data_IF_367916313013
#
_entry.id   IF_367916313013
#
_cell.length_a   1.000
_cell.length_b   1.000
_cell.length_c   1.000
_cell.angle_alpha   90.00
_cell.angle_beta   90.00
_cell.angle_gamma   90.00
#
_symmetry.space_group_name_H-M   'P 1'
#
loop_
_entity.id
_entity.type
_entity.pdbx_description
1 polymer ?
#
# COMPACT_ATOMS: atom_id res chain seq x y z
N UNK A 1 -23.50 13.68 -8.96
CA UNK A 1 -22.16 13.74 -9.29
C UNK A 1 -21.64 12.97 -10.53
N UNK A 2 -20.90 13.19 -11.45
CA UNK A 2 -19.72 12.17 -12.47
C UNK A 2 -18.48 12.24 -11.93
N UNK A 3 -18.15 10.72 -11.80
CA UNK A 3 -16.85 10.85 -11.07
C UNK A 3 -16.20 9.98 -12.34
N UNK A 4 -14.52 10.30 -12.57
CA UNK A 4 -14.06 9.65 -13.69
C UNK A 4 -12.67 8.91 -12.99
N UNK A 5 -12.25 7.13 -12.72
CA UNK A 5 -11.07 6.82 -13.34
C UNK A 5 -10.33 7.27 -13.76
N UNK A 6 -9.11 8.34 -13.74
CA UNK A 6 -8.08 8.62 -14.57
C UNK A 6 -6.72 7.89 -14.49
N UNK A 7 -6.47 7.14 -13.45
CA UNK A 7 -5.68 6.19 -13.18
C UNK A 7 -5.91 5.14 -12.17
N UNK A 8 -4.90 3.65 -12.91
CA UNK A 8 -5.46 2.29 -12.24
C UNK A 8 -3.61 1.86 -12.01
N UNK A 9 -3.37 1.28 -10.31
CA UNK A 9 -2.26 1.41 -10.18
C UNK A 9 -3.06 -0.81 -9.92
N UNK A 10 -2.31 -1.64 -9.90
CA UNK A 10 -2.31 -3.23 -9.54
C UNK A 10 -0.94 -3.70 -9.08
N UNK A 11 -0.72 -4.51 -8.45
CA UNK A 11 0.15 -5.76 -7.98
C UNK A 11 -0.58 -6.90 -7.88
N UNK A 12 -0.39 -7.84 -8.14
CA UNK A 12 -1.25 -9.45 -8.42
C UNK A 12 0.08 -10.29 -8.78
N UNK A 13 -0.53 -11.76 -8.23
CA UNK A 13 0.03 -12.69 -9.14
C UNK A 13 -0.21 -12.87 -10.41
N UNK A 14 -1.16 -12.32 -10.31
CA UNK A 14 -1.10 -12.41 -12.38
C UNK A 14 -0.62 -11.06 -12.93
N UNK A 15 -0.55 -9.90 -12.43
CA UNK A 15 0.29 -9.14 -13.23
C UNK A 15 0.76 -7.41 -11.80
N UNK A 16 2.11 -6.87 -12.31
CA UNK A 16 2.62 -6.00 -11.58
C UNK A 16 2.10 -4.70 -12.23
N UNK A 17 1.50 -4.22 -13.11
CA UNK A 17 1.02 -3.03 -13.51
C UNK A 17 -0.44 -3.24 -14.77
N UNK A 18 -1.31 -2.72 -14.76
CA UNK A 18 -2.47 -2.61 -15.51
C UNK A 18 -2.27 -2.77 -16.97
N UNK A 19 -1.51 -2.60 -17.40
CA UNK A 19 -0.81 -3.17 -19.31
C UNK A 19 -0.42 -4.75 -19.05
N UNK A 20 -0.01 -5.06 -18.15
CA UNK A 20 0.07 -6.58 -17.93
C UNK A 20 -0.88 -7.45 -17.71
N UNK A 21 -1.82 -6.91 -17.02
CA UNK A 21 -3.44 -7.58 -16.12
C UNK A 21 -4.10 -7.65 -17.39
N UNK A 22 -4.41 -6.40 -18.37
CA UNK A 22 -5.13 -6.62 -19.29
C UNK A 22 -4.75 -7.71 -20.36
N UNK A 23 -2.93 -7.83 -20.33
CA UNK A 23 -2.45 -9.00 -21.41
C UNK A 23 -3.43 -10.35 -21.28
N UNK A 24 -2.70 -10.32 -19.94
CA UNK A 24 -3.21 -11.39 -18.51
C UNK A 24 -4.37 -12.10 -18.56
N UNK A 25 -5.38 -10.94 -18.70
CA UNK A 25 -6.87 -11.42 -19.08
C UNK A 25 -7.53 -11.83 -20.08
N UNK A 26 -6.67 -11.32 -21.08
CA UNK A 26 -6.77 -11.41 -22.62
C UNK A 26 -6.46 -12.68 -23.20
N UNK A 27 -5.39 -13.30 -22.91
CA UNK A 27 -4.50 -14.73 -22.91
C UNK A 27 -4.94 -15.42 -22.14
N UNK A 28 -5.72 -15.29 -20.65
CA UNK A 28 -6.10 -16.30 -20.01
C UNK A 28 -4.95 -17.27 -19.69
N UNK A 29 -4.09 -16.07 -19.23
CA UNK A 29 -2.16 -16.76 -18.52
C UNK A 29 -2.60 -17.13 -16.83
N UNK A 30 -1.50 -17.52 -16.96
CA UNK A 30 -1.37 -18.69 -15.28
C UNK A 30 -0.99 -17.34 -14.60
N UNK A 31 -1.25 -17.98 -13.38
CA UNK A 31 -0.76 -16.99 -12.28
C UNK A 31 0.47 -17.36 -11.71
N UNK A 32 1.07 -16.93 -11.62
CA UNK A 32 2.21 -16.47 -11.45
C UNK A 32 2.88 -15.62 -9.92
N UNK A 33 3.84 -15.98 -8.35
CA UNK A 33 3.33 -15.56 -7.55
C UNK A 33 4.44 -14.30 -7.58
N UNK A 34 3.42 -13.00 -7.60
CA UNK A 34 4.23 -11.28 -7.55
C UNK A 34 5.22 -11.79 -6.41
N UNK A 35 6.39 -11.19 -6.58
CA UNK A 35 7.45 -10.60 -5.29
C UNK A 35 6.81 -9.84 -4.57
N UNK A 36 7.64 -9.25 -3.35
CA UNK A 36 6.97 -7.66 -2.96
C UNK A 36 7.87 -6.83 -4.32
N UNK A 37 7.17 -5.55 -4.15
CA UNK A 37 7.85 -4.58 -5.25
C UNK A 37 8.89 -3.66 -4.67
N UNK A 38 9.82 -2.97 -4.90
CA UNK A 38 10.80 -2.42 -5.11
C UNK A 38 10.20 -0.60 -4.03
N UNK A 39 9.30 -0.65 -4.62
CA UNK A 39 8.75 0.67 -3.90
C UNK A 39 9.85 1.71 -3.86
N UNK A 40 10.48 2.32 -5.33
CA UNK A 40 11.31 3.19 -5.47
C UNK A 40 11.10 4.77 -4.57
N UNK A 41 10.09 4.72 -4.94
CA UNK A 41 9.16 6.11 -3.93
C UNK A 41 9.79 6.02 -2.94
N UNK A 42 10.01 4.92 -1.68
CA UNK A 42 10.26 5.12 -0.25
C UNK A 42 11.63 5.12 -0.06
N UNK A 43 12.07 6.29 0.64
CA UNK A 43 13.55 6.67 0.20
C UNK A 43 13.95 4.87 1.02
N UNK A 44 15.55 5.04 0.54
CA UNK A 44 16.05 3.80 0.77
C UNK A 44 16.06 3.17 2.31
N UNK A 45 16.54 4.34 3.08
CA UNK A 45 17.01 4.16 4.59
C UNK A 45 15.68 3.46 5.11
N UNK A 46 14.28 4.32 4.84
CA UNK A 46 12.72 3.68 5.30
C UNK A 46 12.48 2.35 4.65
N UNK A 47 12.44 2.13 3.46
CA UNK A 47 12.29 0.99 2.50
C UNK A 47 12.83 -0.21 2.59
N UNK A 48 14.13 -0.02 4.04
CA UNK A 48 14.04 -1.58 4.42
C UNK A 48 13.33 -1.79 5.50
N UNK A 49 12.82 -0.90 6.36
CA UNK A 49 12.31 -0.74 7.64
C UNK A 49 10.12 -1.04 6.86
N UNK A 50 10.21 -0.76 5.94
CA UNK A 50 8.98 -0.48 5.78
C UNK A 50 8.50 -2.15 5.12
N UNK A 51 7.29 -2.30 5.87
CA UNK A 51 6.63 -3.47 5.89
C UNK A 51 6.00 -3.72 4.46
N UNK A 52 6.07 -5.27 3.98
CA UNK A 52 5.25 -6.00 2.41
C UNK A 52 3.84 -4.92 2.37
N UNK A 53 3.02 -4.39 3.03
CA UNK A 53 2.16 -3.97 2.97
C UNK A 53 2.06 -2.76 2.15
N UNK A 54 2.84 -1.62 3.15
CA UNK A 54 3.33 -0.39 2.73
C UNK A 54 3.86 -0.24 1.30
N UNK A 55 4.88 -1.00 1.01
CA UNK A 55 5.38 -1.40 -0.03
C UNK A 55 4.69 -1.53 -1.17
N UNK A 56 3.18 -2.74 -1.02
CA UNK A 56 2.69 -2.69 -2.41
C UNK A 56 1.88 -1.38 -2.19
N UNK A 57 1.15 -0.65 -1.18
CA UNK A 57 0.36 0.49 -1.11
C UNK A 57 0.91 1.97 -1.73
N UNK A 58 2.12 1.71 -1.50
CA UNK A 58 3.25 3.10 -2.07
C UNK A 58 3.25 2.65 -3.57
N UNK A 59 3.70 1.62 -4.07
CA UNK A 59 3.91 1.35 -5.75
C UNK A 59 2.48 0.92 -6.49
N UNK A 60 1.18 0.70 -5.63
CA UNK A 60 0.12 0.63 -6.24
C UNK A 60 -0.56 1.99 -6.97
N UNK A 61 -0.23 3.22 -5.86
CA UNK A 61 -0.47 4.39 -5.58
C UNK A 61 0.48 5.43 -6.63
N UNK A 62 1.44 4.89 -6.65
CA UNK A 62 2.56 6.02 -7.66
C UNK A 62 2.45 5.70 -9.58
N UNK A 63 1.89 4.39 -9.58
CA UNK A 63 1.32 3.49 -10.73
C UNK A 63 0.06 4.69 -10.83
N UNK A 64 -0.87 4.26 -10.42
CA UNK A 64 -2.31 5.07 -10.20
C UNK A 64 -1.89 6.45 -10.91
N UNK A 65 -1.22 7.38 -9.66
CA UNK A 65 -0.78 8.65 -10.32
C UNK A 65 -0.14 8.88 -11.59
N UNK A 66 1.15 8.35 -11.85
CA UNK A 66 1.70 8.40 -12.73
C UNK A 66 0.59 8.14 -14.12
N UNK A 67 0.00 6.99 -13.98
CA UNK A 67 -1.11 6.28 -15.44
C UNK A 67 -2.10 7.82 -15.49
N UNK A 68 -2.73 8.72 -14.50
CA UNK A 68 -3.00 9.88 -14.65
C UNK A 68 -2.77 11.10 -14.80
N UNK A 69 -1.61 10.89 -14.54
CA UNK A 69 -0.15 12.29 -14.63
C UNK A 69 -0.61 13.59 -13.64
N UNK A 70 -0.93 12.80 -12.50
CA UNK A 70 -1.43 13.85 -11.36
C UNK A 70 0.11 13.93 -10.44
N UNK A 71 -0.11 14.90 -9.75
CA UNK A 71 1.53 15.58 -9.14
C UNK A 71 1.15 14.56 -7.65
N UNK A 72 2.04 13.67 -7.47
CA UNK A 72 1.85 12.98 -6.38
C UNK A 72 2.19 13.85 -5.11
N UNK A 73 2.38 15.10 -5.16
CA UNK A 73 3.31 15.71 -3.73
C UNK A 73 1.95 16.51 -3.19
N UNK A 74 0.48 17.02 -4.08
CA UNK A 74 -0.05 17.44 -3.72
C UNK A 74 -1.87 16.71 -3.73
N UNK A 75 -1.47 15.56 -4.15
CA UNK A 75 -2.42 14.67 -4.44
C UNK A 75 -2.84 14.30 -3.33
N UNK A 76 -4.56 14.27 -2.76
CA UNK A 76 -5.06 13.79 -1.72
C UNK A 76 -5.47 12.35 -1.76
N UNK A 77 -5.01 11.39 -0.81
CA UNK A 77 -4.81 9.90 -0.71
C UNK A 77 -5.87 9.50 0.49
N UNK A 78 -6.41 8.42 -0.04
CA UNK A 78 -7.33 7.39 0.93
C UNK A 78 -6.99 6.27 0.70
N UNK A 79 -5.87 5.62 1.98
CA UNK A 79 -5.67 4.30 2.06
C UNK A 79 -6.52 3.71 2.88
N UNK A 80 -6.81 2.12 2.17
CA UNK A 80 -7.97 1.24 3.48
C UNK A 80 -7.35 -0.40 3.34
N UNK A 81 -7.79 -0.68 3.91
CA UNK A 81 -7.31 -2.07 4.01
C UNK A 81 -8.16 -3.12 5.23
N UNK A 82 -8.98 -4.13 4.48
CA UNK A 82 -9.72 -4.96 5.97
C UNK A 82 -8.99 -4.87 7.20
N UNK A 83 -7.77 -5.90 6.87
CA UNK A 83 -6.73 -6.77 7.65
C UNK A 83 -5.76 -6.52 8.00
N UNK A 84 -5.32 -4.60 7.36
CA UNK A 84 -3.69 -4.17 7.43
C UNK A 84 -2.91 -5.19 7.68
N UNK A 85 -1.79 -5.31 8.59
CA UNK A 85 -0.66 -6.17 8.05
C UNK A 85 -0.83 -6.71 9.73
N UNK A 86 -1.75 -7.91 8.69
CA UNK A 86 -1.72 -9.34 10.38
C UNK A 86 -0.56 -9.36 10.72
N UNK A 87 0.60 -10.15 9.57
CA UNK A 87 1.37 -10.76 9.72
C UNK A 87 2.29 -9.84 10.95
N UNK A 88 2.65 -8.47 11.37
CA UNK A 88 2.89 -7.85 12.08
C UNK A 88 2.23 -7.97 13.48
N UNK A 89 0.94 -8.20 13.05
CA UNK A 89 0.25 -7.76 14.39
C UNK A 89 0.38 -9.49 15.03
N UNK A 90 0.37 -10.42 14.43
CA UNK A 90 0.74 -11.84 14.99
C UNK A 90 2.28 -12.23 15.57
N UNK A 91 2.83 -11.18 14.85
CA UNK A 91 4.45 -11.53 15.29
C UNK A 91 4.27 -10.69 16.71
N UNK A 92 3.60 -9.24 17.69
CA UNK A 92 3.69 -8.52 18.20
C UNK A 92 2.76 -9.56 19.34
N UNK A 93 1.89 -10.32 18.90
CA UNK A 93 0.92 -10.94 20.18
C UNK A 93 2.09 -11.90 20.43
N UNK A 94 2.62 -12.49 19.55
CA UNK A 94 3.62 -13.93 20.02
C UNK A 94 5.06 -13.65 20.48
N UNK A 95 5.60 -12.34 20.37
CA UNK A 95 6.57 -11.81 21.08
C UNK A 95 5.99 -11.56 22.56
N UNK A 96 4.47 -10.97 22.99
CA UNK A 96 3.87 -10.48 24.31
C UNK A 96 3.65 -12.03 25.28
N UNK A 97 3.47 -13.07 24.63
CA UNK A 97 3.03 -14.10 25.30
C UNK A 97 4.54 -15.10 25.33
N UNK A 98 5.49 -14.69 25.29
CA UNK A 98 7.20 -15.25 25.55
C UNK A 98 6.84 -13.93 27.08
N UNK A 99 7.77 -14.98 27.63
CA UNK A 99 8.30 -14.48 29.30
C UNK A 99 9.20 -13.23 29.29
N UNK A 100 9.78 -12.99 28.24
CA UNK A 100 11.01 -11.99 28.19
C UNK A 100 10.08 -10.39 27.42
N UNK A 101 8.74 -10.68 26.75
CA UNK A 101 7.78 -9.74 26.08
C UNK A 101 8.73 -8.42 25.71
N UNK A 102 9.88 -8.93 24.71
CA UNK A 102 10.71 -8.09 24.20
C UNK A 102 10.12 -7.64 22.61
N UNK A 103 9.81 -6.47 22.51
CA UNK A 103 8.73 -5.96 21.14
C UNK A 103 10.01 -5.48 20.28
N UNK A 104 9.76 -5.55 18.68
CA UNK A 104 11.03 -5.14 18.00
C UNK A 104 10.31 -3.54 17.89
N UNK A 105 10.76 -2.30 17.77
CA UNK A 105 10.73 -0.87 17.87
C UNK A 105 9.98 -0.75 16.26
N UNK A 106 10.99 -1.00 15.45
CA UNK A 106 9.84 -1.51 13.89
C UNK A 106 9.15 -1.85 13.36
N UNK A 107 8.93 -3.38 14.28
CA UNK A 107 7.31 -3.47 14.15
C UNK A 107 6.10 -3.16 14.94
N UNK A 108 6.33 -2.67 15.51
CA UNK A 108 5.87 -1.69 16.67
C UNK A 108 5.31 -0.26 16.20
N UNK A 109 6.50 0.68 15.34
CA UNK A 109 6.20 1.59 14.67
C UNK A 109 5.09 1.29 13.23
N UNK A 110 5.23 0.00 12.92
CA UNK A 110 4.56 -0.62 11.64
C UNK A 110 3.55 -1.31 11.59
N UNK A 111 2.96 -1.32 13.03
CA UNK A 111 1.55 -1.88 13.52
C UNK A 111 0.51 -1.33 13.38
N UNK A 112 0.67 -0.01 13.26
CA UNK A 112 -0.42 1.14 12.77
C UNK A 112 -0.82 0.94 11.70
N UNK A 113 -2.27 0.78 11.22
CA UNK A 113 -2.83 0.72 10.26
C UNK A 113 -3.03 1.17 9.21
N UNK A 114 -2.34 2.80 9.75
CA UNK A 114 -2.25 3.93 8.55
C UNK A 114 -0.67 4.04 8.54
N UNK A 115 0.07 2.78 8.78
CA UNK A 115 1.37 2.56 8.12
C UNK A 115 1.72 3.43 6.47
N UNK A 116 1.20 2.79 5.77
CA UNK A 116 1.28 2.77 4.62
C UNK A 116 1.67 4.35 3.77
N UNK A 117 0.27 4.86 4.60
CA UNK A 117 -0.18 6.82 4.19
C UNK A 117 0.94 7.32 4.72
N UNK A 118 1.90 6.92 5.62
CA UNK A 118 3.20 7.43 6.19
C UNK A 118 4.34 6.89 5.37
N UNK A 119 4.35 6.08 4.84
CA UNK A 119 5.34 5.78 3.68
C UNK A 119 5.57 6.61 2.10
N UNK A 120 3.63 6.55 2.11
CA UNK A 120 3.46 7.36 1.13
C UNK A 120 3.50 9.18 1.35
N UNK A 121 3.37 9.53 2.15
CA UNK A 121 3.82 10.93 2.68
C UNK A 121 5.15 11.34 2.20
N UNK A 122 6.13 10.08 3.14
CA UNK A 122 7.40 10.35 3.29
C UNK A 122 7.82 10.47 1.41
N UNK A 123 7.73 9.38 0.95
CA UNK A 123 8.22 8.91 -0.11
C UNK A 123 7.62 10.05 -1.45
N UNK A 124 6.89 10.49 -1.29
CA UNK A 124 6.11 11.71 -2.51
C UNK A 124 6.41 12.59 -1.91
N UNK A 125 6.80 13.22 -0.55
CA UNK A 125 6.70 14.59 -0.26
C UNK A 125 5.52 15.38 -0.15
N UNK A 126 4.48 14.17 -0.07
CA UNK A 126 3.10 15.24 0.12
C UNK A 126 2.46 15.25 1.28
N UNK A 127 2.12 16.40 1.31
CA UNK A 127 1.17 17.31 2.44
C UNK A 127 0.13 17.45 2.46
N UNK A 128 -0.59 16.96 1.34
CA UNK A 128 -1.98 16.86 1.42
C UNK A 128 -2.76 16.09 1.86
N UNK A 129 -4.17 16.03 2.28
CA UNK A 129 -4.58 15.45 3.16
C UNK A 129 -4.81 13.74 2.70
N UNK A 130 -4.39 13.34 3.84
CA UNK A 130 -3.98 11.41 3.80
C UNK A 130 -4.50 10.83 4.99
N UNK A 131 -5.59 9.92 4.71
CA UNK A 131 -6.64 9.82 5.26
C UNK A 131 -6.16 8.18 5.39
N UNK A 132 -6.56 7.12 6.28
CA UNK A 132 -7.03 5.38 6.40
C UNK A 132 -7.89 5.44 6.95
N UNK A 133 -8.46 4.47 5.98
CA UNK A 133 -10.01 3.52 6.38
C UNK A 133 -10.03 2.25 6.62
N UNK A 134 -10.29 1.65 7.74
CA UNK A 134 -10.60 0.49 7.82
C UNK A 134 -11.91 0.27 6.99
N UNK A 135 -12.27 -0.62 6.01
CA UNK A 135 -13.14 -1.47 5.45
C UNK A 135 -13.10 -1.65 3.99
N UNK A 136 -13.77 -1.90 3.52
CA UNK A 136 -14.18 -2.19 2.22
C UNK A 136 -14.84 -1.52 0.96
N UNK A 137 -16.06 -1.10 1.82
CA UNK A 137 -17.24 -0.17 0.73
C UNK A 137 -17.23 1.15 1.06
N UNK A 138 -16.85 1.24 2.33
CA UNK A 138 -16.98 2.60 3.37
C UNK A 138 -15.75 3.77 2.71
N UNK A 139 -14.85 3.06 2.23
CA UNK A 139 -13.75 3.80 2.43
C UNK A 139 -13.39 4.48 0.70
N UNK A 140 -14.95 4.06 -0.25
CA UNK A 140 -15.28 4.56 -1.65
C UNK A 140 -15.94 5.64 -1.50
N UNK A 141 -16.70 5.70 -0.09
CA UNK A 141 -17.79 6.67 0.25
C UNK A 141 -17.18 7.58 0.78
N UNK A 142 -15.69 7.80 1.95
CA UNK A 142 -14.99 8.56 1.82
C UNK A 142 -13.89 9.45 1.01
N UNK A 143 -13.36 8.82 0.07
CA UNK A 143 -12.88 9.03 -1.10
C UNK A 143 -13.73 10.13 -2.21
N UNK A 144 -15.12 10.35 -2.10
CA UNK A 144 -15.76 10.95 -3.02
C UNK A 144 -15.97 12.31 -2.22
#
# INVERSE_FOLDING_TARGET
>A
MKLYVSGIGIWSDLAQDWEQLKTALAENSDTNPAGIPRSELIPRAERRRAPKTAKLAVEVAEQACRMAKADISETASVFTSVLADTEISDNICRALALPQKILSPTKFHNSVQNAPAGYWAIGSGNHSPCNYVGGFMESWALAL
#
